data_IF_353838547136
#
_entry.id   IF_353838547136
#
_cell.length_a   1.000
_cell.length_b   1.000
_cell.length_c   1.000
_cell.angle_alpha   90.00
_cell.angle_beta   90.00
_cell.angle_gamma   90.00
#
_symmetry.space_group_name_H-M   'P 1'
#
loop_
_entity.id
_entity.type
_entity.pdbx_description
1 polymer ?
#
# COMPACT_ATOMS: atom_id res chain seq x y z
N UNK A 1 -0.36 -12.43 11.78
CA UNK A 1 -0.58 -12.91 12.55
C UNK A 1 -0.46 -11.33 13.53
N UNK A 2 -1.23 -10.75 14.06
CA UNK A 2 -1.62 -9.09 14.64
C UNK A 2 -1.81 -9.05 16.09
N UNK A 3 -1.21 -8.84 17.02
CA UNK A 3 -1.02 -8.36 18.61
C UNK A 3 -0.94 -7.30 18.89
N UNK A 4 -1.56 -6.11 19.28
CA UNK A 4 -1.22 -5.14 19.86
C UNK A 4 -0.43 -4.66 20.89
N UNK A 5 0.39 -3.83 20.67
CA UNK A 5 1.98 -3.57 21.33
C UNK A 5 1.36 -3.18 23.31
N UNK A 6 0.75 -2.79 23.48
CA UNK A 6 0.03 -3.01 24.69
C UNK A 6 -0.52 -4.46 25.27
N UNK A 7 -1.38 -5.06 24.15
CA UNK A 7 -1.67 -6.39 24.68
C UNK A 7 -0.03 -7.37 24.86
N UNK A 8 0.39 -7.40 24.04
CA UNK A 8 1.77 -7.82 23.86
C UNK A 8 2.60 -8.24 25.13
N UNK A 9 2.59 -6.50 25.46
CA UNK A 9 3.43 -6.64 26.93
C UNK A 9 3.12 -6.89 28.28
N UNK A 10 1.13 -6.79 27.97
CA UNK A 10 0.73 -8.06 29.28
C UNK A 10 0.71 -9.14 29.37
N UNK A 11 0.37 -9.39 28.04
CA UNK A 11 1.13 -10.85 27.91
C UNK A 11 2.02 -11.66 28.61
N UNK A 12 3.27 -10.45 28.00
CA UNK A 12 4.86 -10.60 28.54
C UNK A 12 4.95 -10.84 30.15
N UNK A 13 4.26 -9.86 30.62
CA UNK A 13 4.51 -9.04 31.76
C UNK A 13 3.81 -10.59 32.83
N UNK A 14 2.50 -11.36 32.38
CA UNK A 14 1.68 -12.53 32.85
C UNK A 14 1.48 -12.93 31.74
N UNK A 15 2.55 -14.14 31.68
CA UNK A 15 2.15 -15.65 30.89
C UNK A 15 0.82 -16.31 31.25
N UNK A 16 -0.01 -16.08 32.04
CA UNK A 16 -1.13 -16.43 32.47
C UNK A 16 -2.27 -16.13 32.49
N UNK A 17 -2.32 -14.87 32.08
CA UNK A 17 -3.40 -14.28 31.68
C UNK A 17 -4.72 -14.98 30.77
N UNK A 18 -5.40 -14.41 31.15
CA UNK A 18 -7.18 -14.69 30.76
C UNK A 18 -7.65 -14.15 29.40
N UNK A 19 -9.02 -14.84 28.71
CA UNK A 19 -8.78 -13.79 27.88
C UNK A 19 -9.94 -12.82 28.08
N UNK A 20 -10.28 -12.95 29.52
CA UNK A 20 -11.35 -12.38 30.12
C UNK A 20 -10.85 -11.35 30.53
N UNK A 21 -9.77 -11.06 31.15
CA UNK A 21 -9.10 -10.09 31.82
C UNK A 21 -8.55 -9.54 30.65
N UNK A 22 -7.85 -9.92 29.27
CA UNK A 22 -7.54 -8.64 28.52
C UNK A 22 -8.61 -8.25 27.57
N UNK A 23 -9.86 -9.06 27.31
CA UNK A 23 -11.11 -8.02 27.40
C UNK A 23 -11.50 -6.63 28.08
N UNK A 24 -11.20 -7.41 29.21
CA UNK A 24 -11.73 -6.25 30.42
C UNK A 24 -10.62 -4.91 30.56
N UNK A 25 -9.66 -5.17 30.38
CA UNK A 25 -8.72 -4.40 30.61
C UNK A 25 -7.81 -3.73 29.14
N UNK A 26 -8.48 -3.85 28.02
CA UNK A 26 -8.35 -3.65 26.74
C UNK A 26 -9.59 -2.95 25.91
N UNK A 27 -10.54 -3.09 26.64
CA UNK A 27 -12.02 -2.91 25.99
C UNK A 27 -11.87 -3.54 24.65
N UNK A 28 -11.94 -4.88 24.56
CA UNK A 28 -11.96 -5.89 23.79
C UNK A 28 -13.07 -7.00 23.23
N UNK A 29 -13.17 -7.41 22.25
CA UNK A 29 -14.28 -8.48 22.49
C UNK A 29 -13.40 -9.81 22.86
N UNK A 30 -14.08 -10.49 23.59
CA UNK A 30 -13.78 -11.96 24.10
C UNK A 30 -12.82 -12.97 23.20
N UNK A 31 -13.66 -12.81 22.04
CA UNK A 31 -13.10 -13.66 20.81
C UNK A 31 -11.93 -12.70 20.41
N UNK A 32 -11.56 -11.67 20.01
CA UNK A 32 -10.44 -11.26 19.78
C UNK A 32 -9.06 -11.17 20.97
N UNK A 33 -9.58 -11.04 22.12
CA UNK A 33 -8.76 -11.55 23.38
C UNK A 33 -8.27 -12.94 23.20
N UNK A 34 -8.97 -13.62 23.06
CA UNK A 34 -8.85 -15.40 22.96
C UNK A 34 -7.71 -15.20 21.87
N UNK A 35 -7.48 -15.02 20.62
CA UNK A 35 -6.91 -15.30 19.64
C UNK A 35 -5.78 -14.64 19.71
N UNK A 36 -5.48 -13.34 20.47
CA UNK A 36 -4.18 -12.70 20.59
C UNK A 36 -3.22 -13.72 22.10
N UNK A 37 -4.14 -14.26 22.69
CA UNK A 37 -3.58 -15.27 23.61
C UNK A 37 -2.81 -16.67 22.98
N UNK A 38 -3.41 -17.04 22.00
CA UNK A 38 -3.39 -18.33 21.27
C UNK A 38 -2.16 -17.90 19.96
N UNK A 39 -2.38 -16.62 19.38
CA UNK A 39 -1.06 -15.67 18.93
C UNK A 39 0.25 -16.16 20.06
N UNK A 40 -0.19 -15.39 20.72
CA UNK A 40 0.91 -15.25 21.69
C UNK A 40 2.08 -16.74 22.32
N UNK A 41 1.34 -17.61 22.45
CA UNK A 41 1.22 -18.55 22.97
C UNK A 41 2.12 -19.65 21.60
N UNK A 42 2.04 -19.14 20.50
CA UNK A 42 2.83 -20.14 19.43
C UNK A 42 4.08 -19.23 19.26
N UNK A 43 4.28 -18.41 19.91
CA UNK A 43 5.46 -17.67 20.13
C UNK A 43 6.26 -18.37 20.54
N UNK A 44 7.50 -19.42 19.95
CA UNK A 44 8.55 -19.84 20.51
C UNK A 44 9.79 -18.52 20.74
N UNK A 45 9.64 -17.56 20.05
CA UNK A 45 10.83 -16.80 20.17
C UNK A 45 10.16 -15.48 20.34
N UNK A 46 10.07 -14.40 21.57
CA UNK A 46 9.69 -13.25 21.51
C UNK A 46 9.88 -12.54 20.82
N UNK A 47 11.53 -12.66 20.93
CA UNK A 47 12.50 -11.22 20.03
C UNK A 47 12.61 -11.80 18.66
N UNK A 48 12.25 -12.26 18.07
CA UNK A 48 12.21 -12.70 16.47
C UNK A 48 10.56 -12.08 16.14
N UNK A 49 9.96 -12.10 16.84
CA UNK A 49 8.39 -11.60 16.61
C UNK A 49 8.43 -9.98 16.59
N UNK A 50 9.05 -9.27 17.54
CA UNK A 50 9.16 -7.64 17.70
C UNK A 50 10.04 -7.55 16.34
N UNK A 51 10.82 -8.00 16.17
CA UNK A 51 11.44 -7.94 14.40
C UNK A 51 11.10 -8.13 13.11
N UNK A 52 10.26 -9.55 13.60
CA UNK A 52 9.25 -9.80 12.19
C UNK A 52 8.30 -8.48 12.07
N UNK A 53 7.42 -7.81 13.52
CA UNK A 53 6.69 -7.41 13.50
C UNK A 53 6.82 -5.57 13.05
N UNK A 54 8.03 -5.29 13.32
CA UNK A 54 8.64 -4.13 13.13
C UNK A 54 9.06 -3.71 11.36
N UNK A 55 9.65 -4.82 10.82
CA UNK A 55 9.95 -4.97 9.79
C UNK A 55 8.82 -5.24 8.82
N UNK A 56 8.22 -6.32 9.35
CA UNK A 56 6.70 -6.25 8.00
C UNK A 56 5.91 -4.90 8.19
N UNK A 57 6.19 -4.37 8.94
CA UNK A 57 5.11 -3.03 9.02
C UNK A 57 6.68 -2.04 8.09
N UNK A 58 7.20 -1.89 8.07
CA UNK A 58 7.80 -0.48 7.71
C UNK A 58 8.04 -0.97 6.04
N UNK A 59 8.23 -2.33 5.75
CA UNK A 59 8.56 -3.08 4.22
C UNK A 59 7.44 -2.73 3.16
N UNK A 60 6.25 -2.49 4.62
CA UNK A 60 4.91 -2.86 3.53
C UNK A 60 4.44 -1.43 2.11
N UNK A 61 4.82 -0.52 2.85
CA UNK A 61 4.21 1.14 2.32
C UNK A 61 5.23 1.65 1.49
N UNK A 62 4.98 1.54 0.44
CA UNK A 62 5.79 3.04 -0.80
C UNK A 62 5.53 4.12 -0.10
N UNK A 63 6.56 5.50 -0.06
CA UNK A 63 5.95 6.29 0.31
C UNK A 63 5.57 6.98 -0.74
N UNK A 64 4.68 7.87 -0.73
CA UNK A 64 3.39 8.71 -1.64
C UNK A 64 4.61 9.46 -2.25
N UNK A 65 5.16 9.68 -2.13
CA UNK A 65 6.56 11.00 -2.69
C UNK A 65 7.11 10.04 -3.86
N UNK A 66 7.54 8.52 -3.81
CA UNK A 66 8.49 7.97 -4.98
C UNK A 66 7.58 7.31 -5.67
N UNK A 67 6.29 6.99 -4.76
CA UNK A 67 5.34 6.49 -5.88
C UNK A 67 4.96 7.57 -6.84
N UNK A 68 5.19 9.05 -6.46
CA UNK A 68 4.51 10.16 -7.41
C UNK A 68 5.58 10.49 -8.51
N UNK A 69 6.80 10.38 -7.73
CA UNK A 69 7.98 9.67 -8.76
C UNK A 69 8.16 8.69 -9.65
N UNK A 70 7.96 7.66 -9.53
CA UNK A 70 8.07 6.82 -10.37
C UNK A 70 7.39 6.59 -11.49
N UNK A 71 5.60 7.21 -11.15
CA UNK A 71 4.97 7.79 -12.00
C UNK A 71 5.32 8.71 -12.95
N UNK A 72 5.94 9.99 -12.82
CA UNK A 72 6.61 11.01 -13.68
C UNK A 72 7.59 10.45 -14.26
N UNK A 73 8.18 9.82 -13.58
CA UNK A 73 9.21 8.59 -14.50
C UNK A 73 8.91 8.53 -15.67
N UNK A 74 8.08 7.36 -15.20
CA UNK A 74 7.10 6.47 -16.49
C UNK A 74 6.33 7.44 -17.49
N UNK A 75 5.81 8.40 -17.28
CA UNK A 75 5.15 9.65 -18.19
C UNK A 75 6.44 10.11 -18.91
N UNK A 76 7.78 10.16 -18.46
CA UNK A 76 8.75 10.87 -19.22
C UNK A 76 9.49 9.45 -19.86
N UNK A 77 9.73 8.67 -19.92
CA UNK A 77 10.02 7.10 -20.63
C UNK A 77 9.38 6.91 -21.72
N UNK A 78 8.15 7.57 -21.88
CA UNK A 78 7.06 7.55 -23.03
C UNK A 78 6.23 6.93 -22.48
N UNK A 79 5.16 6.45 -21.25
CA UNK A 79 4.56 6.36 -20.61
C UNK A 79 4.22 4.44 -20.84
N UNK A 80 3.15 4.09 -20.71
CA UNK A 80 2.19 2.58 -20.54
C UNK A 80 0.98 2.34 -21.41
N UNK A 81 0.91 1.00 -21.93
CA UNK A 81 -0.11 0.98 -22.57
C UNK A 81 -0.88 0.60 -22.08
N UNK A 82 -0.73 -0.44 -20.94
CA UNK A 82 -2.23 -1.00 -19.86
C UNK A 82 -1.93 -0.80 -18.60
N UNK A 83 -2.55 -0.65 -17.24
CA UNK A 83 -2.00 -0.68 -16.27
C UNK A 83 -2.00 -2.45 -15.32
N UNK A 84 -1.94 -3.39 -16.49
CA UNK A 84 -0.83 -4.47 -16.08
C UNK A 84 0.90 -4.05 -16.15
N UNK A 85 0.97 -3.40 -17.24
CA UNK A 85 2.30 -2.70 -17.71
C UNK A 85 2.80 -2.24 -16.56
N UNK A 86 2.16 -0.96 -16.24
CA UNK A 86 2.68 0.41 -15.19
C UNK A 86 2.37 -0.87 -14.11
N UNK A 87 1.82 -1.83 -13.46
CA UNK A 87 1.58 -2.58 -12.22
C UNK A 87 3.18 -3.70 -12.33
N UNK A 88 3.55 -4.26 -13.41
CA UNK A 88 4.86 -5.06 -13.45
C UNK A 88 5.97 -3.73 -13.70
N UNK A 89 5.75 -2.70 -13.90
CA UNK A 89 7.25 -1.46 -13.69
C UNK A 89 6.78 -1.42 -12.66
N UNK A 90 5.63 -1.18 -11.67
CA UNK A 90 5.74 -0.68 -10.09
C UNK A 90 6.42 -2.26 -9.39
N UNK A 91 5.95 -3.27 -9.60
CA UNK A 91 6.79 -4.64 -9.07
C UNK A 91 8.35 -4.45 -9.65
N UNK A 92 8.85 -4.14 -10.31
CA UNK A 92 10.34 -3.93 -10.98
C UNK A 92 11.17 -2.38 -10.25
N UNK A 93 10.30 -1.63 -10.24
CA UNK A 93 10.79 -0.55 -9.36
C UNK A 93 11.41 -0.85 -7.91
N UNK A 94 10.08 -1.41 -7.10
CA UNK A 94 10.02 -1.63 -5.91
C UNK A 94 10.05 -3.39 -5.77
N UNK A 95 11.13 -3.89 -6.07
CA UNK A 95 11.18 -5.50 -5.83
C UNK A 95 10.90 -6.01 -3.98
N UNK A 96 11.35 -5.37 -3.46
CA UNK A 96 11.62 -5.77 -1.95
C UNK A 96 9.80 -5.12 -1.19
N UNK A 97 8.81 -4.39 -2.35
CA UNK A 97 7.20 -4.71 -1.26
C UNK A 97 6.57 -5.21 -2.19
N UNK A 98 6.03 -6.00 -0.75
CA UNK A 98 4.94 -6.77 -1.27
C UNK A 98 3.41 -6.25 -2.27
N UNK A 99 3.52 -5.41 -2.87
CA UNK A 99 2.59 -4.63 -3.63
C UNK A 99 1.48 -5.46 -4.42
N UNK A 100 0.48 -6.07 -3.29
CA UNK A 100 -1.08 -6.50 -3.58
C UNK A 100 -1.44 -5.66 -5.13
N UNK A 101 -2.05 -6.02 -6.18
CA UNK A 101 -2.85 -5.31 -7.33
C UNK A 101 -4.10 -4.78 -6.74
N UNK A 102 -4.53 -4.79 -5.37
CA UNK A 102 -5.05 -3.40 -4.72
C UNK A 102 -4.53 -2.29 -4.22
N UNK A 103 -3.39 -2.77 -3.81
CA UNK A 103 -2.31 -1.50 -3.13
C UNK A 103 -1.76 -0.36 -4.02
N UNK A 104 -1.57 -1.28 -5.35
CA UNK A 104 -1.14 -0.70 -6.21
C UNK A 104 -2.38 0.27 -6.99
N UNK A 105 -3.30 -0.24 -7.44
CA UNK A 105 -4.57 0.53 -7.55
C UNK A 105 -5.02 2.13 -6.52
N UNK A 106 -5.06 1.49 -5.12
CA UNK A 106 -5.29 2.48 -4.31
C UNK A 106 -3.85 3.81 -4.36
N UNK A 107 -2.50 3.29 -4.74
CA UNK A 107 -1.57 4.54 -4.26
C UNK A 107 -2.12 5.20 -6.36
N UNK A 108 -2.36 4.15 -7.33
CA UNK A 108 -2.34 5.10 -8.55
C UNK A 108 -3.03 5.76 -8.55
N UNK A 109 -4.50 5.96 -7.94
CA UNK A 109 -5.82 6.70 -7.66
C UNK A 109 -5.26 7.64 -6.59
N UNK A 110 -4.68 7.92 -5.65
CA UNK A 110 -4.21 8.77 -4.96
C UNK A 110 -3.39 9.82 -5.41
N UNK A 111 -2.33 9.15 -6.22
CA UNK A 111 -1.18 9.52 -6.78
C UNK A 111 -1.54 10.36 -7.56
N UNK A 112 -2.83 10.29 -8.49
CA UNK A 112 -3.45 11.08 -9.40
C UNK A 112 -4.02 12.50 -9.57
N UNK A 113 -5.08 12.24 -8.16
CA UNK A 113 -5.58 13.49 -7.68
C UNK A 113 -4.19 14.68 -6.69
N UNK A 114 -3.58 13.67 -6.18
CA UNK A 114 -2.05 14.71 -5.49
C UNK A 114 -1.85 15.55 -6.65
N UNK A 115 -1.54 14.82 -7.70
CA UNK A 115 -0.27 15.43 -8.85
C UNK A 115 -1.28 15.79 -10.18
N UNK A 116 -3.19 16.47 -9.86
CA UNK A 116 -3.51 15.98 -10.84
C UNK A 116 -3.17 17.49 -12.00
N UNK A 117 -2.96 18.63 -11.08
CA UNK A 117 -2.43 19.87 -11.88
C UNK A 117 -0.56 19.06 -12.76
N UNK A 118 0.25 18.84 -11.99
CA UNK A 118 1.59 18.29 -12.56
C UNK A 118 1.03 17.42 -13.80
N UNK A 119 0.24 16.42 -13.94
CA UNK A 119 -0.13 15.64 -14.73
C UNK A 119 -0.95 16.36 -15.79
N UNK A 120 -1.65 17.68 -15.83
CA UNK A 120 -2.34 18.09 -16.63
C UNK A 120 -1.10 18.97 -17.57
N UNK A 121 -0.31 19.21 -17.02
CA UNK A 121 1.26 19.36 -17.87
C UNK A 121 2.05 18.75 -18.97
N UNK A 122 2.14 17.38 -18.72
CA UNK A 122 2.36 16.31 -19.44
C UNK A 122 2.28 16.18 -20.62
N UNK A 123 2.99 15.96 -21.83
CA UNK A 123 2.88 15.72 -22.56
C UNK A 123 1.74 14.28 -22.86
N UNK A 124 1.96 13.71 -21.86
CA UNK A 124 1.07 12.14 -22.26
C UNK A 124 0.09 12.47 -21.11
N UNK A 125 -1.45 12.23 -21.23
CA UNK A 125 -2.18 11.87 -20.39
C UNK A 125 -2.62 10.39 -20.57
N UNK A 126 -2.90 10.64 -18.92
CA UNK A 126 -3.61 9.05 -18.59
C UNK A 126 -5.17 9.14 -19.19
N UNK A 127 -5.80 7.97 -19.67
CA UNK A 127 -6.93 7.99 -20.21
C UNK A 127 -7.52 6.69 -19.72
N UNK A 128 -8.91 6.41 -19.28
CA UNK A 128 -9.26 5.37 -19.13
C UNK A 128 -9.32 4.62 -20.67
N UNK A 129 -9.52 3.09 -20.32
CA UNK A 129 -9.67 1.52 -21.23
C UNK A 129 -11.16 1.85 -21.11
N UNK A 130 -11.71 1.94 -22.82
CA UNK A 130 -12.84 1.92 -22.85
C UNK A 130 -13.70 0.33 -22.39
N UNK A 131 -12.80 -0.36 -22.67
CA UNK A 131 -12.71 -2.15 -22.24
C UNK A 131 -12.92 -2.13 -20.94
N UNK A 132 -12.42 -1.77 -20.01
CA UNK A 132 -12.17 -1.35 -18.36
C UNK A 132 -12.36 -0.45 -17.75
N UNK A 133 -13.57 0.59 -17.57
CA UNK A 133 -13.69 1.43 -17.40
C UNK A 133 -13.54 2.16 -16.28
N UNK A 134 -13.37 0.60 -15.31
CA UNK A 134 -12.70 0.81 -13.95
C UNK A 134 -11.34 1.05 -13.20
N UNK A 135 -11.09 -0.25 -14.06
CA UNK A 135 -9.47 -0.40 -13.75
C UNK A 135 -8.54 -0.23 -14.70
N UNK A 136 -8.70 -0.13 -15.63
CA UNK A 136 -7.95 0.05 -17.70
C UNK A 136 -7.48 1.48 -17.83
N UNK A 137 -6.21 1.56 -17.52
CA UNK A 137 -5.53 3.22 -17.87
C UNK A 137 -4.69 2.98 -18.75
N UNK A 138 -4.44 3.44 -19.60
CA UNK A 138 -3.36 3.35 -20.41
C UNK A 138 -2.77 5.25 -20.95
N UNK A 139 -1.82 5.48 -21.54
CA UNK A 139 -1.26 6.98 -22.15
C UNK A 139 -1.46 7.07 -23.43
N UNK A 140 -1.93 8.30 -23.88
CA UNK A 140 -1.82 8.76 -24.63
C UNK A 140 -1.17 10.33 -25.22
N UNK A 141 -0.97 10.74 -26.02
CA UNK A 141 -0.42 11.58 -26.41
C UNK A 141 -1.23 12.92 -26.49
N UNK A 142 -1.69 14.00 -25.38
CA UNK A 142 -2.28 15.08 -25.97
C UNK A 142 -1.86 15.67 -27.35
N UNK A 143 -2.77 15.82 -27.72
CA UNK A 143 -2.81 16.74 -29.10
C UNK A 143 -2.88 18.21 -28.40
N UNK A 144 -1.37 18.92 -28.84
CA UNK A 144 -1.62 20.10 -28.64
C UNK A 144 -2.66 20.59 -29.99
N UNK A 145 -3.71 21.77 -29.49
CA UNK A 145 -3.84 22.89 -30.06
C UNK A 145 -2.82 23.72 -29.98
N UNK A 146 -2.52 23.65 -31.77
CA UNK A 146 -1.61 24.50 -31.86
C UNK A 146 -2.18 25.94 -31.55
N UNK A 147 -2.16 27.05 -31.11
CA UNK A 147 -2.38 28.07 -30.77
C UNK A 147 -2.30 28.33 -32.13
N UNK A 148 -3.35 28.95 -33.12
CA UNK A 148 -3.58 29.84 -34.13
C UNK A 148 -3.61 31.37 -33.56
N UNK A 149 -2.37 31.78 -33.86
CA UNK A 149 -2.13 32.90 -33.71
C UNK A 149 -2.32 33.74 -35.43
N UNK A 150 -3.28 34.27 -35.85
CA UNK A 150 -3.72 34.72 -36.99
C UNK A 150 -2.79 36.34 -36.53
#
# INVERSE_FOLDING_TARGET
>A
MYIPAEILEELKKNKKCTANRIAYMFDKPKSTAYRYIQIFKKLDDLSKFDKDHLTNRNNRVINSDDFDKFIFNILNSGGFKSTNQLYQACLKEFPNRNISRRTFNKLFAESRERQRLKLKKRILRITRSKNKPLTGFFTVRRKRKVLDYE
#
